data_IF_447967384801
#
_entry.id   IF_447967384801
#
_cell.length_a   1.000
_cell.length_b   1.000
_cell.length_c   1.000
_cell.angle_alpha   90.00
_cell.angle_beta   90.00
_cell.angle_gamma   90.00
#
_symmetry.space_group_name_H-M   'P 1'
#
loop_
_entity.id
_entity.type
_entity.pdbx_description
1 polymer ?
#
# COMPACT_ATOMS: atom_id res chain seq x y z
N UNK A 1 11.36 -13.29 0.41
CA UNK A 1 11.39 -13.14 1.93
C UNK A 1 10.41 -14.34 2.51
N UNK A 2 8.92 -13.76 2.40
CA UNK A 2 8.10 -15.22 2.37
C UNK A 2 8.30 -16.60 2.12
N UNK A 3 8.79 -16.67 0.64
CA UNK A 3 8.93 -18.20 0.21
C UNK A 3 10.63 -18.15 -0.16
N UNK A 4 11.28 -17.76 0.38
CA UNK A 4 12.27 -18.20 1.06
C UNK A 4 12.82 -17.97 2.98
N UNK A 5 12.03 -18.35 3.24
CA UNK A 5 11.86 -18.50 4.53
C UNK A 5 12.77 -17.23 5.47
N UNK A 6 13.25 -15.82 5.47
CA UNK A 6 13.87 -14.87 5.66
C UNK A 6 12.42 -13.64 6.75
N UNK A 7 12.17 -14.61 7.08
CA UNK A 7 11.01 -13.50 7.98
C UNK A 7 11.50 -14.11 9.02
N UNK A 8 11.07 -12.82 10.26
CA UNK A 8 11.84 -13.46 11.77
C UNK A 8 10.24 -13.92 12.37
N UNK A 9 10.27 -15.42 12.02
CA UNK A 9 9.07 -16.19 12.62
C UNK A 9 8.63 -15.96 13.87
N UNK A 10 9.61 -15.96 14.98
CA UNK A 10 9.08 -16.11 16.15
C UNK A 10 8.99 -14.49 16.66
N UNK A 11 9.24 -13.67 15.65
CA UNK A 11 9.15 -11.79 16.59
C UNK A 11 8.18 -12.06 15.86
N UNK A 12 7.16 -12.85 14.39
CA UNK A 12 5.91 -12.44 14.59
C UNK A 12 4.97 -13.09 14.86
N UNK A 13 5.07 -14.35 15.35
CA UNK A 13 4.03 -14.60 16.24
C UNK A 13 3.69 -13.94 17.82
N UNK A 14 4.89 -13.57 17.91
CA UNK A 14 5.00 -13.08 18.94
C UNK A 14 4.21 -11.56 19.36
N UNK A 15 4.67 -11.11 18.44
CA UNK A 15 4.32 -9.53 18.54
C UNK A 15 3.42 -8.84 17.64
N UNK A 16 3.19 -10.22 16.23
CA UNK A 16 2.32 -9.27 15.07
C UNK A 16 0.64 -10.30 15.31
N UNK A 17 -0.16 -9.39 14.61
CA UNK A 17 -1.43 -9.89 14.53
C UNK A 17 -1.74 -10.09 13.28
N UNK A 18 -2.53 -10.98 12.78
CA UNK A 18 -3.08 -11.49 11.34
C UNK A 18 -1.73 -11.37 10.29
N UNK A 19 -0.17 -11.82 10.90
CA UNK A 19 0.55 -11.90 9.92
C UNK A 19 0.33 -13.26 9.23
N UNK A 20 -0.26 -14.32 9.85
CA UNK A 20 -0.29 -15.54 9.04
C UNK A 20 -1.90 -16.02 10.23
N UNK A 21 -2.35 -17.54 9.67
CA UNK A 21 -3.41 -17.92 10.13
C UNK A 21 -3.29 -18.34 11.74
N UNK A 22 -1.63 -18.37 12.21
CA UNK A 22 -1.61 -18.63 13.70
C UNK A 22 -1.75 -17.25 14.50
N UNK A 23 -1.67 -15.54 14.12
CA UNK A 23 -1.74 -14.88 14.53
C UNK A 23 -3.04 -14.03 13.91
N UNK A 24 -3.81 -14.70 13.19
CA UNK A 24 -5.41 -14.34 13.45
C UNK A 24 -6.57 -14.15 13.99
N UNK A 25 -7.14 -13.09 14.49
CA UNK A 25 -8.12 -13.23 16.07
C UNK A 25 -9.29 -14.05 15.33
N UNK A 26 -9.58 -14.49 16.65
CA UNK A 26 -10.91 -15.43 16.35
C UNK A 26 -12.38 -14.65 15.61
N UNK A 27 -12.72 -15.19 14.95
CA UNK A 27 -14.20 -14.47 13.85
C UNK A 27 -13.31 -13.99 12.78
N UNK A 28 -12.19 -13.70 11.99
CA UNK A 28 -11.39 -13.53 10.75
C UNK A 28 -11.71 -14.31 10.31
N UNK A 29 -12.02 -13.93 9.12
CA UNK A 29 -12.09 -14.81 7.74
C UNK A 29 -11.27 -15.56 7.56
N UNK A 30 -11.27 -17.01 6.90
CA UNK A 30 -9.94 -17.75 6.66
C UNK A 30 -9.41 -16.99 5.41
N UNK A 31 -8.36 -17.30 5.33
CA UNK A 31 -7.05 -16.38 4.75
C UNK A 31 -7.14 -15.23 4.20
N UNK A 32 -8.11 -14.29 5.70
CA UNK A 32 -7.98 -12.71 6.37
C UNK A 32 -6.37 -12.55 6.48
N UNK A 33 -5.45 -13.18 6.58
CA UNK A 33 -4.07 -12.85 7.24
C UNK A 33 -2.77 -12.23 5.92
N UNK A 34 -2.16 -11.59 6.64
CA UNK A 34 -1.09 -10.65 5.78
C UNK A 34 -0.59 -11.75 4.11
N UNK A 35 -0.01 -12.57 4.86
CA UNK A 35 0.72 -13.78 4.35
C UNK A 35 -0.14 -14.17 2.99
N UNK A 36 -1.51 -14.96 3.35
CA UNK A 36 -2.28 -14.94 1.93
C UNK A 36 -2.81 -14.06 1.15
N UNK A 37 -3.02 -12.74 1.62
CA UNK A 37 -2.90 -11.65 0.60
C UNK A 37 -1.73 -11.37 -0.16
N UNK A 38 -0.58 -11.68 0.01
CA UNK A 38 0.42 -11.29 -0.56
C UNK A 38 0.69 -12.87 -1.29
N UNK A 39 0.26 -13.99 -1.36
CA UNK A 39 0.72 -14.91 -2.19
C UNK A 39 -0.50 -14.96 -2.69
N UNK A 40 -1.71 -14.40 -2.83
CA UNK A 40 -2.28 -14.04 -3.48
C UNK A 40 -3.93 -15.21 -3.15
N UNK A 41 -3.54 -15.79 -1.73
CA UNK A 41 -5.11 -16.76 -1.54
C UNK A 41 -5.78 -15.72 -0.94
N UNK A 42 -5.27 -14.71 -0.73
CA UNK A 42 -6.87 -13.98 -0.64
C UNK A 42 -8.13 -13.75 -1.07
N UNK A 43 -8.77 -12.38 -1.12
CA UNK A 43 -10.07 -12.59 -1.99
C UNK A 43 -10.11 -12.00 -3.41
N UNK A 44 -8.64 -11.13 -3.72
CA UNK A 44 -8.34 -10.55 -4.50
C UNK A 44 -7.56 -11.15 -5.70
N UNK A 45 -7.04 -12.87 -5.37
CA UNK A 45 -6.64 -13.98 -6.12
C UNK A 45 -4.88 -13.21 -6.79
N UNK A 46 -4.48 -12.42 -6.61
CA UNK A 46 -3.40 -11.98 -7.01
C UNK A 46 -2.45 -11.72 -6.02
N UNK A 47 -1.42 -12.78 -6.60
CA UNK A 47 0.22 -13.07 -5.97
C UNK A 47 0.79 -11.70 -6.53
N UNK A 48 0.97 -11.22 -5.52
CA UNK A 48 2.44 -9.74 -5.19
C UNK A 48 3.65 -10.42 -5.88
N UNK A 49 4.27 -10.79 -6.70
CA UNK A 49 5.27 -11.29 -6.89
C UNK A 49 6.32 -10.20 -7.53
N UNK A 50 7.83 -10.30 -7.75
CA UNK A 50 8.51 -9.97 -8.04
C UNK A 50 8.09 -9.32 -9.50
N UNK A 51 7.85 -10.04 -10.39
CA UNK A 51 7.53 -9.74 -11.45
C UNK A 51 5.99 -8.32 -11.60
N UNK A 52 5.38 -9.06 -10.47
CA UNK A 52 4.08 -8.58 -10.89
C UNK A 52 4.24 -6.82 -10.01
N UNK A 53 5.27 -6.89 -9.14
CA UNK A 53 6.14 -5.17 -8.61
C UNK A 53 6.78 -4.32 -9.77
N UNK A 54 7.45 -5.03 -10.28
CA UNK A 54 7.95 -4.64 -11.36
C UNK A 54 7.52 -3.91 -12.22
N UNK A 55 6.18 -4.98 -12.66
CA UNK A 55 5.45 -3.97 -13.61
C UNK A 55 4.33 -2.54 -13.10
N UNK A 56 4.34 -2.68 -12.21
CA UNK A 56 4.05 -1.27 -11.24
C UNK A 56 5.01 -0.19 -10.79
N UNK A 57 6.53 -0.92 -10.83
CA UNK A 57 7.15 0.36 -10.40
C UNK A 57 8.30 0.64 -11.16
N UNK A 58 8.66 0.14 -12.65
CA UNK A 58 9.69 -0.18 -13.45
C UNK A 58 10.61 -0.56 -12.84
N UNK A 59 10.85 -1.05 -11.88
CA UNK A 59 12.17 -1.48 -11.43
C UNK A 59 11.85 -2.60 -11.44
N UNK A 60 13.38 -3.19 -12.37
CA UNK A 60 13.82 -4.95 -12.64
C UNK A 60 13.36 -5.72 -11.45
N UNK A 61 12.87 -6.75 -12.35
CA UNK A 61 12.67 -7.67 -10.92
C UNK A 61 13.98 -8.11 -10.20
N UNK A 62 15.01 -8.39 -11.61
CA UNK A 62 16.22 -8.97 -10.28
C UNK A 62 16.78 -8.01 -8.91
N UNK A 63 16.38 -6.52 -9.45
CA UNK A 63 16.55 -5.66 -8.40
C UNK A 63 15.86 -5.61 -6.70
N UNK A 64 14.60 -6.25 -7.27
CA UNK A 64 13.13 -6.43 -6.13
C UNK A 64 13.89 -7.46 -5.37
N UNK A 65 14.49 -8.34 -6.12
CA UNK A 65 14.73 -9.89 -4.95
C UNK A 65 15.82 -9.39 -4.55
N UNK A 66 16.92 -9.24 -5.29
CA UNK A 66 17.99 -8.31 -4.85
C UNK A 66 18.22 -7.98 -3.60
N UNK A 67 17.58 -6.69 -3.45
CA UNK A 67 17.41 -6.05 -2.03
C UNK A 67 16.64 -6.53 -1.17
N UNK A 68 15.39 -7.30 -1.82
CA UNK A 68 14.35 -8.03 -0.42
C UNK A 68 15.70 -9.06 0.02
N UNK A 69 16.71 -9.74 -0.43
CA UNK A 69 17.51 -10.59 0.29
C UNK A 69 18.70 -10.17 0.84
N UNK A 70 19.29 -8.94 0.71
CA UNK A 70 19.83 -7.92 0.87
C UNK A 70 19.00 -7.54 2.72
N UNK A 71 18.28 -7.01 2.77
CA UNK A 71 17.33 -6.05 3.72
C UNK A 71 17.20 -8.12 4.70
N UNK A 72 16.47 -9.13 4.51
CA UNK A 72 16.48 -10.56 4.81
C UNK A 72 17.63 -11.02 5.75
N UNK A 73 18.80 -11.00 4.84
CA UNK A 73 19.57 -11.50 5.65
C UNK A 73 20.56 -10.72 6.58
N UNK A 74 20.29 -9.13 6.11
CA UNK A 74 21.43 -8.20 7.28
C UNK A 74 20.22 -8.07 8.21
N UNK A 75 21.14 -7.99 9.96
CA UNK A 75 20.37 -8.53 11.14
C UNK A 75 21.55 -8.12 11.73
N UNK A 76 21.24 -6.51 12.31
CA UNK A 76 19.84 -5.59 12.24
C UNK A 76 19.76 -4.66 10.73
N UNK A 77 18.53 -4.90 10.01
CA UNK A 77 18.67 -3.58 8.92
C UNK A 77 17.63 -2.36 9.78
N UNK A 78 18.17 -1.47 9.41
CA UNK A 78 17.04 -0.37 9.61
C UNK A 78 17.37 0.63 7.78
N UNK A 79 15.86 1.03 8.09
CA UNK A 79 15.21 1.41 6.79
C UNK A 79 14.89 2.69 7.34
N UNK A 80 15.59 3.63 6.39
CA UNK A 80 15.55 5.20 7.37
C UNK A 80 14.63 5.83 5.87
N UNK A 81 13.57 5.81 6.31
CA UNK A 81 13.01 6.66 4.56
C UNK A 81 12.97 8.11 5.07
N UNK A 82 13.96 8.76 3.57
CA UNK A 82 13.75 10.32 3.32
C UNK A 82 12.43 10.95 3.59
N UNK A 83 12.07 12.16 2.90
CA UNK A 83 11.31 12.85 2.82
C UNK A 83 10.05 12.88 2.15
N UNK A 84 10.34 12.11 0.97
CA UNK A 84 9.79 12.17 -0.71
C UNK A 84 8.43 11.99 -0.03
N UNK A 85 7.58 12.75 0.42
CA UNK A 85 6.17 12.61 0.59
C UNK A 85 5.19 12.06 1.49
N UNK A 86 4.67 12.31 2.54
CA UNK A 86 2.97 12.44 2.47
C UNK A 86 3.12 13.78 2.89
N UNK A 87 2.89 14.56 1.88
CA UNK A 87 2.75 16.21 2.23
C UNK A 87 1.38 16.50 1.75
N UNK A 88 0.14 16.56 3.03
CA UNK A 88 -1.20 16.81 3.04
C UNK A 88 -0.94 18.55 2.22
N UNK A 89 -0.78 18.87 1.48
CA UNK A 89 0.27 20.18 0.97
C UNK A 89 0.07 20.88 -0.66
N UNK A 90 0.06 19.65 -1.12
CA UNK A 90 -0.04 19.83 -2.57
C UNK A 90 -1.78 20.44 -2.96
N UNK A 91 -2.39 21.30 -2.21
CA UNK A 91 -3.37 21.64 -2.82
C UNK A 91 -2.63 22.30 -4.05
N UNK A 92 -3.30 21.80 -5.40
CA UNK A 92 -3.36 22.65 -6.78
C UNK A 92 -3.13 24.15 -6.28
N UNK A 93 -2.02 24.70 -6.61
CA UNK A 93 -2.20 26.22 -6.43
C UNK A 93 -3.57 26.67 -6.97
N UNK A 94 -4.55 27.47 -6.26
CA UNK A 94 -5.32 27.50 -6.95
C UNK A 94 -4.82 28.87 -8.09
N UNK A 95 -4.87 28.58 -9.53
CA UNK A 95 -4.97 29.48 -10.51
C UNK A 95 -5.71 30.79 -10.25
N UNK A 96 -4.91 31.71 -10.17
CA UNK A 96 -6.14 33.10 -9.71
C UNK A 96 -6.85 32.68 -11.72
N UNK A 97 -8.50 32.53 -11.16
CA UNK A 97 -9.44 32.58 -12.20
C UNK A 97 -10.62 31.55 -12.31
N UNK A 98 -10.82 30.90 -11.40
CA UNK A 98 -11.64 29.81 -11.51
C UNK A 98 -12.87 29.83 -10.64
N UNK A 99 -13.06 31.28 -10.02
CA UNK A 99 -14.08 31.29 -9.17
C UNK A 99 -15.24 32.10 -9.96
N UNK A 100 -15.18 32.23 -11.39
CA UNK A 100 -16.32 33.04 -12.09
C UNK A 100 -17.59 31.97 -12.47
N UNK A 101 -17.27 30.52 -12.53
CA UNK A 101 -18.26 29.79 -13.26
C UNK A 101 -18.97 28.71 -12.30
N UNK A 102 -18.78 28.83 -10.87
CA UNK A 102 -20.07 28.17 -9.85
C UNK A 102 -20.83 29.18 -9.39
N UNK A 103 -21.28 30.95 -9.76
CA UNK A 103 -21.79 31.64 -9.09
C UNK A 103 -22.59 31.80 -10.51
N UNK A 104 -22.71 32.02 -11.39
CA UNK A 104 -23.39 32.25 -12.32
C UNK A 104 -24.64 31.14 -12.36
N UNK A 105 -23.96 29.86 -12.00
CA UNK A 105 -25.12 28.53 -12.30
C UNK A 105 -26.29 28.35 -11.29
N UNK A 106 -25.79 28.99 -9.67
CA UNK A 106 -26.37 29.47 -8.83
C UNK A 106 -27.53 30.84 -8.96
N UNK A 107 -27.53 31.68 -9.77
CA UNK A 107 -27.86 32.69 -9.86
C UNK A 107 -28.76 32.14 -11.09
N UNK A 108 -28.74 31.21 -11.91
CA UNK A 108 -29.71 30.74 -13.04
C UNK A 108 -30.91 30.28 -12.76
N UNK A 109 -30.50 28.91 -11.40
CA UNK A 109 -31.46 28.45 -10.79
C UNK A 109 -32.58 29.05 -9.93
N UNK A 110 -32.26 30.07 -9.79
CA UNK A 110 -33.12 31.21 -8.70
C UNK A 110 -34.07 32.25 -9.56
N UNK A 111 -33.82 32.13 -11.10
CA UNK A 111 -34.79 32.40 -12.06
C UNK A 111 -35.39 31.90 -12.46
N UNK A 112 -35.07 30.59 -12.26
CA UNK A 112 -36.29 29.56 -12.76
C UNK A 112 -37.49 29.01 -11.97
N UNK A 113 -37.51 29.65 -10.80
CA UNK A 113 -38.39 29.53 -9.26
C UNK A 113 -39.39 30.31 -9.29
N UNK A 114 -39.69 31.47 -10.21
CA UNK A 114 -40.67 32.81 -10.32
C UNK A 114 -41.30 32.51 -11.48
#
# INVERSE_FOLDING_TARGET
>A
MINEDLVDQPFLDKYCVGYDEKTLPAGAPANGHYKAYILGEGDDGIAKTPQWASRITGIPTERIIKLAREIGMSKPAYICRGLGAPAPGQRRTHRPGDRHAADLNRQRRHQRRQ
#
